data_IF_593330849204
#
_entry.id   IF_593330849204
#
_cell.length_a   1.000
_cell.length_b   1.000
_cell.length_c   1.000
_cell.angle_alpha   90.00
_cell.angle_beta   90.00
_cell.angle_gamma   90.00
#
_symmetry.space_group_name_H-M   'P 1'
#
loop_
_entity.id
_entity.type
_entity.pdbx_description
1 polymer ?
#
# COMPACT_ATOMS: atom_id res chain seq x y z
N UNK A 1 11.53 -13.58 5.63
CA UNK A 1 12.73 -12.81 5.55
C UNK A 1 12.94 -11.40 5.90
N UNK A 2 13.42 -10.81 7.33
CA UNK A 2 13.50 -9.71 7.43
C UNK A 2 15.03 -9.91 7.54
N UNK A 3 15.89 -8.40 7.00
CA UNK A 3 17.29 -8.27 7.32
C UNK A 3 17.66 -7.85 8.60
N UNK A 4 17.84 -8.16 9.47
CA UNK A 4 18.74 -7.05 10.86
C UNK A 4 19.49 -6.35 9.93
N UNK A 5 20.54 -6.76 9.27
CA UNK A 5 21.73 -5.98 8.59
C UNK A 5 21.30 -4.47 8.12
N UNK A 6 20.41 -4.61 7.35
CA UNK A 6 19.38 -3.78 6.42
C UNK A 6 19.00 -2.72 7.26
N UNK A 7 18.42 -3.48 8.27
CA UNK A 7 17.45 -2.53 9.40
C UNK A 7 18.15 -1.78 10.27
N UNK A 8 19.31 -2.21 11.03
CA UNK A 8 20.54 -1.69 11.84
C UNK A 8 20.70 -0.25 10.80
N UNK A 9 21.42 -0.67 9.56
CA UNK A 9 22.02 0.27 8.98
C UNK A 9 20.65 1.25 8.43
N UNK A 10 19.60 1.04 7.95
CA UNK A 10 18.55 2.38 7.79
C UNK A 10 18.61 2.82 9.05
N UNK A 11 18.20 2.41 10.23
CA UNK A 11 18.15 3.63 11.30
C UNK A 11 18.95 4.60 11.57
N UNK A 12 20.49 3.57 11.34
CA UNK A 12 21.87 4.38 11.58
C UNK A 12 21.85 5.34 9.88
N UNK A 13 21.75 5.46 9.42
CA UNK A 13 22.06 5.63 8.05
C UNK A 13 21.44 7.60 8.05
N UNK A 14 20.38 7.96 9.30
CA UNK A 14 20.27 9.46 9.42
C UNK A 14 19.89 9.60 10.74
N UNK A 15 18.50 10.66 10.90
CA UNK A 15 18.17 11.35 11.89
C UNK A 15 16.50 10.80 12.09
N UNK A 16 16.15 10.42 12.89
CA UNK A 16 14.29 9.91 12.51
C UNK A 16 13.92 8.63 11.58
N UNK A 17 15.26 7.70 11.16
CA UNK A 17 14.76 6.92 9.82
C UNK A 17 14.71 5.49 10.89
N UNK A 18 13.02 5.08 11.41
CA UNK A 18 12.32 4.14 11.74
C UNK A 18 11.97 2.87 10.75
N UNK A 19 11.76 1.95 11.44
CA UNK A 19 11.40 0.41 10.46
C UNK A 19 10.15 -0.13 11.43
N UNK A 20 9.39 -0.31 10.63
CA UNK A 20 8.23 -1.31 10.65
C UNK A 20 7.86 -2.57 9.99
N UNK A 21 7.56 -3.92 10.91
CA UNK A 21 7.59 -4.62 10.11
C UNK A 21 6.78 -6.01 10.55
N UNK A 22 5.99 -6.59 9.92
CA UNK A 22 4.41 -7.80 10.41
C UNK A 22 5.96 -8.65 11.27
N UNK A 23 5.41 -9.08 12.60
CA UNK A 23 5.99 -10.45 12.83
C UNK A 23 5.87 -11.54 12.50
N UNK A 24 6.58 -12.39 11.84
CA UNK A 24 6.11 -13.53 11.61
C UNK A 24 6.08 -14.74 12.69
N UNK A 25 5.60 -16.02 12.31
CA UNK A 25 5.06 -16.98 13.13
C UNK A 25 6.69 -17.49 13.43
N UNK A 26 6.29 -17.90 15.07
CA UNK A 26 8.15 -18.12 15.56
C UNK A 26 9.25 -17.28 15.48
N UNK A 27 9.06 -16.57 15.43
CA UNK A 27 10.32 -15.20 15.71
C UNK A 27 10.81 -15.61 17.07
N UNK A 28 11.46 -15.59 17.23
CA UNK A 28 12.21 -15.38 18.58
C UNK A 28 13.36 -14.43 18.68
N UNK A 29 12.46 -13.87 20.01
CA UNK A 29 13.46 -12.61 20.89
C UNK A 29 13.25 -13.38 22.13
N UNK A 30 13.97 -11.89 22.75
CA UNK A 30 14.15 -12.26 24.29
C UNK A 30 13.37 -10.75 24.79
N UNK A 31 12.63 -10.87 25.55
CA UNK A 31 11.80 -9.53 26.40
C UNK A 31 13.35 -9.01 27.30
N UNK A 32 13.19 -7.86 27.00
CA UNK A 32 14.38 -7.08 27.90
C UNK A 32 13.33 -6.09 29.04
N UNK A 33 12.36 -5.35 28.01
CA UNK A 33 11.07 -4.79 29.59
C UNK A 33 10.01 -4.54 28.57
N UNK A 34 8.76 -4.74 29.12
CA UNK A 34 7.40 -4.57 29.11
C UNK A 34 6.88 -3.47 29.89
N UNK A 35 5.96 -2.45 28.79
CA UNK A 35 5.31 -1.63 29.25
C UNK A 35 4.11 -2.47 29.33
N UNK A 36 3.56 -3.10 28.77
CA UNK A 36 2.04 -3.89 28.86
C UNK A 36 2.29 -5.33 28.45
N UNK A 37 0.96 -5.88 28.82
CA UNK A 37 0.66 -7.45 28.11
C UNK A 37 1.15 -7.38 26.67
N UNK A 38 0.75 -5.94 25.90
CA UNK A 38 0.59 -5.97 24.53
C UNK A 38 1.93 -5.32 24.08
N UNK A 39 2.74 -4.95 24.92
CA UNK A 39 3.73 -3.52 23.99
C UNK A 39 5.14 -4.12 25.19
N UNK A 40 6.25 -4.04 24.38
CA UNK A 40 7.21 -4.66 25.35
C UNK A 40 8.80 -3.82 23.95
N UNK A 41 9.67 -3.73 25.19
CA UNK A 41 11.19 -3.61 23.88
C UNK A 41 11.58 -5.33 24.10
N UNK A 42 12.14 -5.78 23.16
CA UNK A 42 12.83 -7.06 22.98
C UNK A 42 13.88 -6.91 22.34
N UNK A 43 14.64 -7.99 22.44
CA UNK A 43 16.33 -8.02 21.98
C UNK A 43 16.47 -9.00 20.51
N UNK A 44 16.56 -9.02 19.90
CA UNK A 44 16.41 -9.72 18.64
C UNK A 44 18.20 -9.84 18.42
N UNK A 45 18.34 -11.64 18.46
CA UNK A 45 19.37 -12.08 18.18
C UNK A 45 19.90 -11.99 16.64
N UNK A 46 21.12 -11.60 16.70
CA UNK A 46 21.57 -11.33 15.18
C UNK A 46 22.31 -12.69 14.28
N UNK A 47 22.49 -13.22 13.28
CA UNK A 47 22.82 -14.36 12.98
C UNK A 47 24.65 -14.06 12.59
N UNK A 48 25.79 -15.10 12.72
CA UNK A 48 26.56 -14.42 12.06
C UNK A 48 26.90 -14.61 10.90
N UNK A 49 26.32 -14.59 10.06
CA UNK A 49 25.88 -14.25 8.62
C UNK A 49 25.52 -13.20 8.39
N UNK A 50 24.86 -12.50 9.09
CA UNK A 50 24.20 -11.36 9.18
C UNK A 50 25.57 -10.53 9.29
N UNK A 51 25.88 -10.58 10.01
CA UNK A 51 27.11 -10.26 11.24
C UNK A 51 28.51 -10.14 9.71
N UNK A 52 28.82 -10.94 8.77
CA UNK A 52 29.48 -11.68 7.94
C UNK A 52 29.10 -10.20 6.79
N UNK A 53 28.16 -9.99 6.83
CA UNK A 53 27.18 -9.30 5.92
C UNK A 53 27.64 -7.48 5.84
N UNK A 54 27.44 -7.54 7.29
CA UNK A 54 27.10 -6.33 7.73
C UNK A 54 27.82 -6.19 9.21
N UNK A 55 29.33 -5.35 8.79
CA UNK A 55 30.44 -5.40 10.12
C UNK A 55 29.64 -4.44 11.25
N UNK A 56 29.22 -3.72 10.67
CA UNK A 56 28.32 -2.79 11.59
C UNK A 56 27.16 -3.00 12.76
N UNK A 57 27.09 -4.52 12.43
CA UNK A 57 26.11 -5.27 12.69
C UNK A 57 26.26 -5.48 14.09
N UNK A 58 25.15 -4.93 15.54
CA UNK A 58 25.73 -5.66 16.97
C UNK A 58 25.29 -7.34 16.72
N UNK A 59 25.25 -7.92 17.80
CA UNK A 59 25.09 -9.24 18.14
C UNK A 59 23.45 -9.17 18.62
N UNK A 60 23.04 -8.54 19.15
CA UNK A 60 21.47 -8.05 19.56
C UNK A 60 20.77 -6.41 19.20
N UNK A 61 20.11 -6.55 18.32
CA UNK A 61 19.02 -5.46 18.21
C UNK A 61 18.30 -5.30 18.97
N UNK A 62 17.79 -4.09 20.05
CA UNK A 62 16.43 -3.64 20.46
C UNK A 62 15.44 -3.21 19.19
N UNK A 63 14.43 -3.89 19.59
CA UNK A 63 13.45 -3.23 19.12
C UNK A 63 11.99 -3.34 20.07
N UNK A 64 10.97 -2.57 19.33
CA UNK A 64 9.74 -2.79 20.28
C UNK A 64 8.99 -3.64 19.47
N UNK A 65 8.13 -4.26 20.58
CA UNK A 65 7.34 -5.36 19.77
C UNK A 65 5.57 -4.37 20.44
N UNK A 66 4.90 -4.38 19.55
CA UNK A 66 3.36 -4.29 19.77
C UNK A 66 2.44 -5.15 19.10
N UNK A 67 1.20 -5.64 20.01
CA UNK A 67 0.59 -6.72 19.67
C UNK A 67 -0.96 -5.53 19.77
N UNK A 68 -1.66 -6.19 19.19
CA UNK A 68 -3.35 -6.20 18.55
C UNK A 68 -4.01 -7.23 18.58
N UNK A 69 -5.23 -7.61 19.34
CA UNK A 69 -6.03 -8.53 18.86
C UNK A 69 -7.28 -8.07 17.74
N UNK A 70 -7.39 -8.71 16.53
CA UNK A 70 -8.32 -8.36 15.51
C UNK A 70 -9.07 -9.24 15.43
N UNK A 71 -10.61 -9.71 15.64
CA UNK A 71 -11.55 -10.86 15.70
C UNK A 71 -11.01 -11.98 15.90
N UNK A 72 -10.22 -12.11 17.49
CA UNK A 72 -9.71 -12.94 18.28
C UNK A 72 -8.35 -13.55 17.52
N UNK A 73 -7.29 -12.66 16.79
CA UNK A 73 -6.47 -13.26 16.13
C UNK A 73 -5.78 -12.35 16.34
N UNK A 74 -4.56 -12.38 17.40
CA UNK A 74 -3.25 -11.80 17.39
C UNK A 74 -2.63 -11.05 16.34
N UNK A 75 -2.21 -9.88 16.21
CA UNK A 75 -1.11 -9.31 15.07
C UNK A 75 -0.10 -8.65 15.87
N UNK A 76 0.84 -8.70 15.49
CA UNK A 76 2.23 -8.46 16.24
C UNK A 76 3.22 -7.91 15.32
N UNK A 77 3.24 -6.75 15.44
CA UNK A 77 4.18 -5.40 15.55
C UNK A 77 5.59 -5.14 15.58
N UNK A 78 6.81 -5.59 15.18
CA UNK A 78 8.09 -4.98 15.78
C UNK A 78 8.48 -3.85 14.63
N UNK A 79 9.27 -2.60 15.68
CA UNK A 79 9.38 -1.75 15.16
C UNK A 79 10.83 -0.71 15.74
N UNK A 80 11.19 0.28 15.21
CA UNK A 80 12.90 0.55 16.13
C UNK A 80 12.23 1.65 17.28
N UNK A 81 11.04 2.25 16.45
CA UNK A 81 10.41 2.98 17.72
C UNK A 81 10.30 2.65 18.96
N UNK A 82 11.28 2.66 19.92
CA UNK A 82 11.39 2.75 21.17
C UNK A 82 10.91 3.03 22.13
N UNK A 83 10.70 4.38 21.56
CA UNK A 83 10.58 5.42 23.01
C UNK A 83 9.36 5.26 23.29
N UNK A 84 8.71 4.59 24.37
CA UNK A 84 7.32 4.93 24.97
C UNK A 84 6.59 6.04 25.21
N UNK A 85 7.52 7.43 25.78
CA UNK A 85 6.33 8.40 25.94
C UNK A 85 6.30 9.27 24.28
N UNK A 86 7.41 9.07 23.22
CA UNK A 86 7.41 10.04 22.08
C UNK A 86 6.21 9.03 21.32
N UNK A 87 6.22 7.82 20.86
CA UNK A 87 6.10 6.97 20.00
C UNK A 87 4.78 5.66 21.10
N UNK A 88 3.61 6.08 21.33
CA UNK A 88 2.02 5.65 21.68
C UNK A 88 2.50 4.10 21.03
N UNK A 89 2.07 3.05 21.57
CA UNK A 89 1.93 1.68 21.31
C UNK A 89 0.59 1.71 20.14
N UNK A 90 -0.82 2.36 20.63
CA UNK A 90 -1.51 2.52 19.86
C UNK A 90 -1.57 3.15 18.64
N UNK A 91 -1.08 4.45 18.42
CA UNK A 91 -0.57 5.12 16.72
C UNK A 91 0.61 4.52 16.44
N UNK A 92 1.70 3.22 17.12
CA UNK A 92 2.43 2.27 15.96
C UNK A 92 1.38 1.51 15.23
N UNK A 93 0.03 1.14 16.16
CA UNK A 93 -0.43 0.15 15.36
C UNK A 93 -1.77 0.74 14.48
N UNK A 94 -1.82 1.73 14.55
CA UNK A 94 -2.93 2.58 13.85
C UNK A 94 -2.22 2.93 12.38
N UNK A 95 -1.10 3.37 12.75
CA UNK A 95 -0.24 3.84 11.63
C UNK A 95 0.42 2.22 10.40
N UNK A 96 0.33 1.15 11.15
CA UNK A 96 0.83 -0.44 10.86
C UNK A 96 -0.64 -0.63 9.55
N UNK A 97 -1.69 -0.06 9.82
CA UNK A 97 -2.89 -0.53 9.56
C UNK A 97 -2.52 0.41 8.10
N UNK A 98 -2.25 1.71 7.66
CA UNK A 98 -1.85 2.04 6.74
C UNK A 98 -0.92 1.19 6.12
N UNK A 99 -0.13 -0.20 5.92
CA UNK A 99 0.55 -0.57 5.23
C UNK A 99 -0.07 -1.04 4.09
N UNK A 100 -1.59 -1.62 4.26
CA UNK A 100 -2.37 -2.33 3.73
C UNK A 100 -2.74 -1.21 2.02
N UNK A 101 -2.35 0.19 2.50
CA UNK A 101 -2.92 1.12 1.27
C UNK A 101 -1.95 0.60 -0.25
N UNK A 102 -0.45 0.66 0.11
CA UNK A 102 -0.26 0.18 -0.81
C UNK A 102 -0.49 -0.83 -2.01
N UNK A 103 -1.30 -1.72 -1.28
CA UNK A 103 -1.98 -3.21 -1.91
C UNK A 103 -3.28 -2.57 -2.29
N UNK A 104 -3.72 -1.53 -1.98
CA UNK A 104 -4.84 -0.37 -2.74
C UNK A 104 -4.26 0.19 -3.92
N UNK A 105 -3.13 0.67 -3.94
CA UNK A 105 -1.86 1.46 -4.63
C UNK A 105 -1.77 -0.07 -5.89
N UNK A 106 -1.36 -1.14 -5.52
CA UNK A 106 -0.65 -1.70 -6.55
C UNK A 106 -2.23 -1.91 -7.39
N UNK A 107 -3.49 -2.19 -6.99
CA UNK A 107 -4.97 -2.56 -7.38
C UNK A 107 -5.00 -2.07 -8.46
N UNK A 108 -4.72 -0.21 -7.58
CA UNK A 108 -5.92 1.13 -8.60
C UNK A 108 -4.92 1.04 -9.56
N UNK A 109 -3.09 1.00 -9.99
CA UNK A 109 -2.83 0.78 -11.30
C UNK A 109 -3.25 -0.44 -12.29
N UNK A 110 -3.16 -1.54 -11.59
CA UNK A 110 -3.55 -2.83 -12.15
C UNK A 110 -4.94 -2.98 -12.58
N UNK A 111 -6.01 -2.25 -11.71
CA UNK A 111 -7.08 -2.75 -12.30
C UNK A 111 -8.15 -1.35 -12.95
N UNK A 112 -7.22 -0.40 -12.71
CA UNK A 112 -8.00 1.11 -12.93
C UNK A 112 -7.51 1.76 -14.02
N UNK A 113 -5.83 1.93 -13.80
CA UNK A 113 -4.84 2.43 -14.91
C UNK A 113 -4.79 1.09 -16.25
N UNK A 114 -4.96 -0.03 -15.75
CA UNK A 114 -4.39 -0.53 -16.92
C UNK A 114 -6.03 -1.67 -17.15
N UNK A 115 -6.78 -1.34 -16.65
CA UNK A 115 -7.96 -2.16 -16.93
C UNK A 115 -8.14 -3.57 -16.72
N UNK A 116 -7.51 -3.83 -15.92
CA UNK A 116 -7.17 -5.32 -15.20
C UNK A 116 -6.54 -6.16 -16.58
N UNK A 117 -5.72 -5.65 -17.27
CA UNK A 117 -5.23 -6.22 -18.84
C UNK A 117 -3.80 -7.10 -17.77
N UNK A 118 -3.44 -8.23 -18.48
CA UNK A 118 -2.74 -9.18 -17.95
C UNK A 118 -0.96 -9.03 -18.09
N UNK A 119 -1.10 -8.11 -19.72
CA UNK A 119 0.13 -7.48 -19.99
C UNK A 119 -0.36 -5.98 -20.60
N UNK A 120 1.36 -5.63 -20.57
CA UNK A 120 1.20 -4.04 -21.51
C UNK A 120 1.34 -4.53 -22.90
N UNK A 121 0.75 -3.44 -23.56
CA UNK A 121 1.01 -3.41 -25.03
C UNK A 121 1.87 -3.80 -25.82
N UNK A 122 3.11 -2.90 -25.30
CA UNK A 122 4.67 -2.81 -25.92
C UNK A 122 5.15 -4.38 -25.74
N UNK A 123 5.85 -4.61 -26.90
CA UNK A 123 6.61 -6.07 -27.75
C UNK A 123 8.20 -5.79 -27.04
N UNK A 124 8.57 -4.32 -27.21
CA UNK A 124 10.57 -4.45 -27.08
C UNK A 124 10.38 -3.75 -25.39
N UNK A 125 11.57 -4.26 -24.65
CA UNK A 125 11.50 -4.21 -23.54
C UNK A 125 11.96 -2.62 -23.25
N UNK A 126 12.60 -1.73 -24.10
CA UNK A 126 12.41 -0.47 -23.65
C UNK A 126 10.95 -0.09 -23.68
N UNK A 127 10.59 0.07 -24.26
CA UNK A 127 8.87 0.32 -24.72
C UNK A 127 8.03 0.06 -23.52
N UNK A 128 8.34 -0.93 -23.35
CA UNK A 128 7.47 -1.98 -21.79
C UNK A 128 8.10 -1.14 -20.59
N UNK A 129 9.50 -0.14 -20.62
CA UNK A 129 9.78 -0.21 -18.94
C UNK A 129 9.39 1.57 -19.48
N UNK A 130 9.32 2.36 -20.53
CA UNK A 130 8.69 3.59 -20.80
C UNK A 130 6.79 3.39 -20.30
N UNK A 131 6.26 2.70 -20.70
CA UNK A 131 4.54 2.10 -20.63
C UNK A 131 4.56 2.09 -18.42
N UNK A 132 5.36 0.97 -18.25
CA UNK A 132 5.13 1.39 -16.86
C UNK A 132 5.77 2.70 -16.23
N UNK A 133 6.99 3.43 -16.84
CA UNK A 133 6.95 4.97 -16.21
C UNK A 133 5.50 5.44 -16.18
N UNK A 134 4.85 5.61 -17.64
CA UNK A 134 3.44 6.17 -17.84
C UNK A 134 2.73 5.78 -17.13
N UNK A 135 2.40 4.52 -16.75
CA UNK A 135 1.35 4.40 -15.32
C UNK A 135 1.69 4.62 -14.13
N UNK A 136 2.66 4.85 -13.83
CA UNK A 136 3.49 5.28 -12.25
C UNK A 136 3.55 6.96 -12.40
N UNK A 137 3.46 8.05 -13.36
CA UNK A 137 3.26 9.33 -13.88
C UNK A 137 1.77 9.28 -13.53
N UNK A 138 1.53 8.84 -14.68
CA UNK A 138 -0.46 8.97 -14.30
C UNK A 138 -0.78 8.88 -12.80
N UNK A 139 -0.62 7.61 -12.10
CA UNK A 139 -0.92 7.59 -11.14
C UNK A 139 -0.69 8.45 -9.96
N UNK A 140 0.72 9.06 -10.08
CA UNK A 140 1.29 10.26 -9.33
C UNK A 140 0.28 11.33 -9.21
N UNK A 141 0.11 11.69 -10.49
CA UNK A 141 -0.53 12.73 -10.61
C UNK A 141 -1.94 13.00 -10.06
N UNK A 142 -2.56 11.83 -10.73
CA UNK A 142 -3.83 11.53 -9.90
C UNK A 142 -3.76 11.76 -8.49
N UNK A 143 -2.89 11.25 -7.80
CA UNK A 143 -3.18 11.34 -6.02
C UNK A 143 -2.41 12.72 -5.92
N UNK A 144 -1.66 13.33 -6.60
CA UNK A 144 -1.19 14.73 -5.83
C UNK A 144 -2.25 15.22 -6.59
N UNK A 145 -3.82 15.45 -7.44
CA UNK A 145 -5.01 16.18 -7.47
C UNK A 145 -5.87 15.51 -6.47
N UNK A 146 -6.14 14.54 -5.77
CA UNK A 146 -6.68 13.82 -4.64
C UNK A 146 -5.98 14.36 -3.48
N UNK A 147 -4.63 14.76 -2.78
CA UNK A 147 -4.08 15.34 -2.17
C UNK A 147 -4.71 16.92 -2.02
N UNK A 148 -4.65 17.55 -3.25
CA UNK A 148 -5.02 19.11 -3.22
C UNK A 148 -6.82 18.95 -3.67
N UNK A 149 -7.21 18.00 -3.48
CA UNK A 149 -8.70 17.93 -3.30
C UNK A 149 -8.89 17.69 -1.79
N UNK A 150 -8.63 16.80 -1.34
CA UNK A 150 -8.12 16.69 0.34
C UNK A 150 -7.88 17.64 1.03
N UNK A 151 -7.13 18.68 0.93
CA UNK A 151 -6.59 19.74 1.39
C UNK A 151 -7.87 20.75 1.56
N UNK A 152 -9.15 20.63 0.80
CA UNK A 152 -9.99 21.65 0.73
C UNK A 152 -10.91 20.95 1.76
N UNK A 153 -11.13 20.16 2.26
CA UNK A 153 -11.99 18.82 3.43
C UNK A 153 -11.58 18.53 4.66
N UNK A 154 -12.60 18.82 5.64
CA UNK A 154 -11.81 18.71 7.17
C UNK A 154 -11.88 17.57 7.27
N UNK A 155 -10.55 16.95 7.91
CA UNK A 155 -10.00 15.76 8.43
C UNK A 155 -10.48 14.59 7.48
N UNK A 156 -10.62 15.03 5.68
CA UNK A 156 -10.71 13.85 4.84
C UNK A 156 -9.65 13.77 4.76
N UNK A 157 -8.67 12.41 4.45
CA UNK A 157 -7.07 12.33 3.77
C UNK A 157 -7.41 11.83 2.51
N UNK A 158 -6.17 11.81 1.67
CA UNK A 158 -6.19 11.46 0.16
C UNK A 158 -7.02 10.33 -0.25
N UNK A 159 -6.62 9.22 0.78
CA UNK A 159 -6.94 8.09 0.20
C UNK A 159 -8.04 7.09 0.45
N UNK A 160 -8.89 8.05 1.09
CA UNK A 160 -10.35 8.17 1.30
C UNK A 160 -11.23 8.75 0.33
N UNK A 161 -10.65 9.16 -0.74
CA UNK A 161 -11.31 9.64 -2.29
C UNK A 161 -11.53 8.48 -2.79
N UNK A 162 -12.60 8.59 -3.94
CA UNK A 162 -12.50 7.46 -5.15
C UNK A 162 -10.90 7.53 -6.08
N UNK A 163 -10.05 6.92 -5.62
CA UNK A 163 -9.48 6.82 -7.51
C UNK A 163 -9.92 6.57 -8.36
N UNK A 164 -10.74 5.67 -8.35
CA UNK A 164 -11.61 5.37 -9.81
C UNK A 164 -12.55 6.55 -10.62
N UNK A 165 -12.77 7.54 -9.62
CA UNK A 165 -13.53 8.91 -10.03
C UNK A 165 -12.61 9.36 -10.30
N UNK A 166 -11.58 10.12 -9.55
CA UNK A 166 -10.55 10.82 -9.88
C UNK A 166 -9.87 10.93 -11.05
N UNK A 167 -9.36 9.38 -11.30
CA UNK A 167 -9.02 9.08 -12.49
C UNK A 167 -9.91 9.20 -13.63
N UNK A 168 -11.12 9.23 -13.94
CA UNK A 168 -11.93 9.48 -14.80
C UNK A 168 -12.11 10.87 -14.97
N UNK A 169 -12.25 11.63 -13.47
CA UNK A 169 -12.31 13.00 -13.41
C UNK A 169 -10.99 13.88 -14.55
N UNK A 170 -9.71 13.42 -14.18
CA UNK A 170 -8.90 13.89 -14.31
C UNK A 170 -8.35 13.59 -16.06
N UNK A 171 -8.80 12.77 -16.39
CA UNK A 171 -8.77 11.78 -17.59
C UNK A 171 -9.76 12.69 -18.87
N UNK A 172 -11.05 13.30 -18.11
CA UNK A 172 -11.85 14.24 -18.73
C UNK A 172 -11.58 15.95 -18.87
N UNK A 173 -10.74 15.56 -17.75
CA UNK A 173 -9.67 17.36 -17.36
C UNK A 173 -8.83 17.25 -18.64
N UNK A 174 -7.62 16.38 -19.15
CA UNK A 174 -6.86 16.62 -20.71
C UNK A 174 -7.63 16.68 -21.94
N UNK A 175 -8.49 15.44 -21.71
CA UNK A 175 -9.36 15.42 -23.11
C UNK A 175 -10.28 16.96 -23.44
N UNK A 176 -10.50 17.90 -22.62
CA UNK A 176 -11.10 18.80 -22.76
C UNK A 176 -10.30 20.27 -22.65
N UNK A 177 -8.54 20.25 -22.55
CA UNK A 177 -8.13 20.89 -22.85
C UNK A 177 -7.73 21.31 -24.30
N UNK A 178 -7.78 20.66 -25.54
CA UNK A 178 -7.57 21.51 -26.72
C UNK A 178 -8.85 21.84 -26.91
N UNK A 179 -10.04 21.73 -26.38
CA UNK A 179 -11.58 22.36 -26.75
C UNK A 179 -11.59 23.71 -25.54
N UNK A 180 -10.32 24.75 -24.84
CA UNK A 180 -10.70 25.24 -23.93
C UNK A 180 -9.19 26.18 -24.20
N UNK A 181 -10.01 27.78 -23.93
CA UNK A 181 -9.24 28.79 -24.22
C UNK A 181 -7.78 28.37 -23.13
N UNK A 182 -6.57 28.88 -23.02
CA UNK A 182 -5.56 29.32 -22.33
C UNK A 182 -5.70 29.56 -21.00
N UNK A 183 -6.45 31.06 -21.12
CA UNK A 183 -6.71 31.97 -20.02
C UNK A 183 -7.67 31.40 -19.06
N UNK A 184 -8.26 30.42 -19.79
CA UNK A 184 -9.38 29.13 -18.63
C UNK A 184 -8.96 28.37 -17.83
N UNK A 185 -7.61 27.89 -18.26
CA UNK A 185 -7.20 26.38 -17.77
C UNK A 185 -7.28 26.43 -16.11
N UNK A 186 -6.84 28.19 -15.14
CA UNK A 186 -7.25 28.30 -13.99
C UNK A 186 -8.68 27.42 -13.42
N UNK A 187 -9.58 28.41 -14.42
CA UNK A 187 -11.12 27.86 -13.69
C UNK A 187 -11.31 26.39 -14.16
N UNK A 188 -10.86 25.72 -14.97
CA UNK A 188 -11.05 24.13 -15.46
C UNK A 188 -10.55 23.83 -13.80
N UNK A 189 -9.07 23.60 -14.43
CA UNK A 189 -8.59 23.43 -12.89
C UNK A 189 -9.02 23.43 -11.54
N UNK A 190 -9.30 24.43 -11.06
CA UNK A 190 -10.01 24.31 -9.64
C UNK A 190 -11.73 23.63 -9.90
N UNK A 191 -12.43 23.67 -10.90
CA UNK A 191 -13.38 23.12 -10.95
C UNK A 191 -12.70 21.23 -10.99
N UNK A 192 -11.84 20.78 -11.69
CA UNK A 192 -11.73 19.55 -11.73
C UNK A 192 -11.50 19.07 -10.07
N UNK A 193 -10.53 20.13 -8.83
CA UNK A 193 -10.21 20.12 -7.74
C UNK A 193 -11.99 19.73 -6.97
N UNK A 194 -12.33 20.60 -7.06
CA UNK A 194 -13.58 20.61 -6.46
C UNK A 194 -14.60 19.69 -6.97
N UNK A 195 -14.41 19.03 -8.17
CA UNK A 195 -15.19 17.71 -8.94
C UNK A 195 -14.50 16.03 -8.26
N UNK A 196 -13.35 16.37 -7.52
CA UNK A 196 -12.92 15.72 -7.15
C UNK A 196 -13.00 15.30 -5.67
N UNK A 197 -13.03 16.59 -4.50
CA UNK A 197 -13.16 16.71 -3.64
C UNK A 197 -14.85 16.06 -2.95
N UNK A 198 -15.32 15.91 -4.22
CA UNK A 198 -17.23 15.38 -3.41
C UNK A 198 -16.76 13.95 -4.14
N UNK A 199 -16.12 13.31 -4.61
CA UNK A 199 -15.58 11.98 -4.61
C UNK A 199 -15.22 10.85 -3.23
N UNK A 200 -15.59 11.33 -1.90
CA UNK A 200 -15.83 11.17 -0.64
C UNK A 200 -16.14 9.63 -0.66
N UNK A 201 -15.34 8.40 -0.46
CA UNK A 201 -15.57 7.34 -0.57
C UNK A 201 -16.54 7.26 1.31
N UNK A 202 -16.95 6.04 1.28
CA UNK A 202 -18.07 6.18 2.71
C UNK A 202 -16.99 5.49 3.44
N UNK A 203 -17.31 5.36 4.59
CA UNK A 203 -16.38 4.73 6.11
C UNK A 203 -16.03 2.95 5.79
N UNK A 204 -14.68 2.99 6.08
CA UNK A 204 -14.97 1.82 5.57
C UNK A 204 -15.37 0.01 6.30
N UNK A 205 -15.41 -0.45 5.21
CA UNK A 205 -16.87 -1.69 5.91
C UNK A 205 -15.46 -2.73 6.71
N UNK A 206 -15.83 -2.76 8.30
CA UNK A 206 -15.24 -3.30 8.96
C UNK A 206 -15.60 -5.17 9.13
N UNK A 207 -16.87 -5.58 8.54
CA UNK A 207 -17.70 -6.42 8.26
C UNK A 207 -17.33 -7.38 7.23
N UNK A 208 -16.85 -6.63 6.19
CA UNK A 208 -16.32 -7.56 4.58
C UNK A 208 -15.44 -8.89 5.12
N UNK A 209 -16.50 -9.94 5.10
CA UNK A 209 -15.80 -11.52 4.81
C UNK A 209 -15.86 -11.76 3.62
N UNK A 210 -14.65 -12.37 2.82
CA UNK A 210 -14.98 -13.08 1.28
C UNK A 210 -14.19 -14.32 1.77
N UNK A 211 -14.98 -15.30 1.75
CA UNK A 211 -14.77 -16.72 2.18
C UNK A 211 -13.81 -17.26 0.79
N UNK A 212 -12.64 -17.61 0.97
CA UNK A 212 -11.86 -18.00 -0.17
C UNK A 212 -12.10 -19.34 -0.65
N UNK A 213 -12.86 -19.44 -1.77
CA UNK A 213 -13.29 -20.39 -2.61
C UNK A 213 -11.72 -20.71 -3.64
N UNK A 214 -11.75 -22.59 -3.54
CA UNK A 214 -10.89 -22.46 -5.10
C UNK A 214 -11.58 -22.19 -6.06
N UNK A 215 -11.06 -21.59 -6.87
CA UNK A 215 -11.61 -21.00 -8.42
C UNK A 215 -11.36 -22.23 -8.85
N UNK A 216 -12.37 -22.52 -9.93
CA UNK A 216 -11.97 -24.01 -10.88
C UNK A 216 -10.73 -23.40 -11.64
N UNK A 217 -10.03 -24.09 -11.97
CA UNK A 217 -8.94 -23.96 -13.00
C UNK A 217 -9.26 -23.78 -14.16
N UNK A 218 -8.61 -22.79 -14.85
CA UNK A 218 -9.00 -22.21 -16.11
C UNK A 218 -8.60 -23.36 -16.94
N UNK A 219 -10.01 -24.40 -18.02
CA UNK A 219 -9.52 -25.46 -18.61
C UNK A 219 -8.46 -25.41 -20.04
N UNK A 220 -7.56 -26.24 -19.86
CA UNK A 220 -6.39 -26.05 -20.62
C UNK A 220 -7.19 -26.12 -22.30
N UNK A 221 -8.26 -27.04 -22.46
CA UNK A 221 -8.78 -26.84 -23.87
C UNK A 221 -10.21 -26.23 -23.73
N UNK A 222 -10.87 -25.57 -24.49
CA UNK A 222 -12.59 -25.11 -24.52
C UNK A 222 -13.10 -26.47 -24.17
N UNK A 223 -14.44 -26.45 -23.33
CA UNK A 223 -15.37 -27.41 -23.59
C UNK A 223 -15.73 -28.09 -24.82
N UNK A 224 -15.78 -28.87 -25.27
CA UNK A 224 -16.54 -29.77 -26.50
C UNK A 224 -17.84 -29.05 -26.24
N UNK A 225 -18.25 -28.03 -26.80
CA UNK A 225 -19.96 -27.18 -26.88
C UNK A 225 -20.37 -28.53 -28.16
N UNK A 226 -20.65 -30.07 -27.72
CA UNK A 226 -21.33 -30.28 -28.88
C UNK A 226 -22.87 -29.77 -28.79
N UNK A 227 -22.82 -29.03 -29.82
CA UNK A 227 -24.50 -28.20 -30.49
C UNK A 227 -25.07 -29.56 -29.97
N UNK A 228 -26.10 -29.69 -28.87
CA UNK A 228 -27.50 -30.85 -28.85
C UNK A 228 -28.04 -29.69 -29.57
N UNK A 229 -28.14 -29.34 -31.01
CA UNK A 229 -29.36 -29.09 -32.15
C UNK A 229 -29.31 -29.48 -33.19
N UNK A 230 -28.72 -31.12 -33.62
CA UNK A 230 -28.99 -31.69 -34.50
C UNK A 230 -30.43 -32.24 -34.28
N UNK A 231 -31.06 -32.16 -34.44
CA UNK A 231 -32.80 -32.29 -33.99
C UNK A 231 -32.83 -32.33 -35.77
N UNK A 232 -33.05 -33.40 -36.52
CA UNK A 232 -33.74 -33.44 -37.75
C UNK A 232 -35.35 -32.75 -37.70
#
# INVERSE_FOLDING_TARGET
>A
YYSTGLLHRWNKAGKERHWMLPVKKDFQYEVVHRYSSRDAIVAIKTTPQARKKFDELPELIEARLVSKVIKGKTYQVLTSMCDGLRFPGEDIVELYRYRWEIELGYREMKQTLLDSEYTLRSKRPDMVRQELWGVLLAYNLIRQMMTKASERLDSICPNQLSFTSSAMAVTQYFASLPLTSPGNLPRHYEVLIQQISMFVLPPRREDRSYPRWIKLKPKKYATNRKNASQLN
#
